data_IF_713842813120
#
_entry.id   IF_713842813120
#
_cell.length_a   1.000
_cell.length_b   1.000
_cell.length_c   1.000
_cell.angle_alpha   90.00
_cell.angle_beta   90.00
_cell.angle_gamma   90.00
#
_symmetry.space_group_name_H-M   'P 1'
#
loop_
_entity.id
_entity.type
_entity.pdbx_description
1 polymer ?
#
# COMPACT_ATOMS: atom_id res chain seq x y z
N UNK A 1 0.73 13.24 4.75
CA UNK A 1 0.12 14.14 5.74
C UNK A 1 -1.07 13.05 7.03
N UNK A 2 -0.82 13.77 8.08
CA UNK A 2 -1.42 12.28 8.92
C UNK A 2 -2.19 13.15 10.12
N UNK A 3 -3.07 12.91 10.51
CA UNK A 3 -4.08 13.50 11.35
C UNK A 3 -4.42 12.54 13.05
N UNK A 4 -4.36 13.24 13.65
CA UNK A 4 -4.45 12.79 14.89
C UNK A 4 -5.84 13.01 15.70
N UNK A 5 -6.50 12.08 15.45
CA UNK A 5 -7.65 12.81 16.71
C UNK A 5 -8.06 11.87 18.05
N UNK A 6 -8.12 12.89 18.50
CA UNK A 6 -8.39 12.73 19.85
C UNK A 6 -9.61 12.76 20.70
N UNK A 7 -10.32 11.48 21.43
CA UNK A 7 -11.20 11.38 21.67
C UNK A 7 -11.84 11.36 23.28
N UNK A 8 -10.66 12.47 23.86
CA UNK A 8 -10.76 12.41 24.83
C UNK A 8 -11.77 13.96 25.25
N UNK A 9 -12.91 13.99 26.31
CA UNK A 9 -13.91 14.72 26.06
C UNK A 9 -15.01 14.84 24.83
N UNK A 10 -14.82 14.00 24.06
CA UNK A 10 -15.88 14.15 22.79
C UNK A 10 -17.07 13.24 23.78
N UNK A 11 -18.19 14.28 23.09
CA UNK A 11 -19.47 14.55 23.48
C UNK A 11 -20.33 13.71 22.60
N UNK A 12 -19.78 12.96 21.56
CA UNK A 12 -20.25 12.10 20.63
C UNK A 12 -18.77 11.68 19.53
N UNK A 13 -18.86 10.11 20.04
CA UNK A 13 -16.79 10.43 19.42
C UNK A 13 -17.15 9.62 17.99
N UNK A 14 -18.43 8.23 18.36
CA UNK A 14 -18.64 7.33 17.42
C UNK A 14 -18.99 8.09 15.98
N UNK A 15 -19.77 9.68 15.81
CA UNK A 15 -20.15 10.50 14.91
C UNK A 15 -18.54 11.15 14.32
N UNK A 16 -17.73 11.60 15.48
CA UNK A 16 -16.49 11.90 14.66
C UNK A 16 -15.82 11.01 14.15
N UNK A 17 -15.34 9.83 14.46
CA UNK A 17 -14.65 8.32 13.82
C UNK A 17 -15.53 8.61 12.67
N UNK A 18 -16.85 8.29 12.47
CA UNK A 18 -17.29 8.18 11.21
C UNK A 18 -17.02 9.29 9.81
N UNK A 19 -17.20 10.45 10.58
CA UNK A 19 -17.09 11.67 9.82
C UNK A 19 -14.90 11.55 9.37
N UNK A 20 -14.06 11.15 10.52
CA UNK A 20 -13.22 11.10 10.14
C UNK A 20 -12.79 10.15 9.33
N UNK A 21 -13.73 8.82 8.96
CA UNK A 21 -13.22 7.87 8.17
C UNK A 21 -13.16 8.25 6.85
N UNK A 22 -14.34 9.17 6.54
CA UNK A 22 -14.73 9.62 5.35
C UNK A 22 -13.34 10.16 4.43
N UNK A 23 -12.45 10.24 5.20
CA UNK A 23 -10.84 11.07 4.98
C UNK A 23 -9.87 10.13 5.12
N UNK A 24 -10.32 8.83 5.68
CA UNK A 24 -8.83 7.72 5.40
C UNK A 24 -8.49 6.86 4.27
N UNK A 25 -8.92 7.56 3.15
CA UNK A 25 -8.68 7.31 1.84
C UNK A 25 -7.57 8.42 1.76
N UNK A 26 -7.59 9.34 1.96
CA UNK A 26 -6.50 10.12 1.27
C UNK A 26 -5.55 10.40 2.35
N UNK A 27 -5.47 10.14 4.16
CA UNK A 27 -4.32 10.49 4.82
C UNK A 27 -4.70 9.37 6.35
N UNK A 28 -3.31 9.70 6.67
CA UNK A 28 -3.49 8.20 8.11
C UNK A 28 -4.00 9.26 9.39
N UNK A 29 -4.99 8.49 9.74
CA UNK A 29 -5.43 8.71 11.02
C UNK A 29 -5.65 8.02 12.19
N UNK A 30 -5.04 8.60 13.81
CA UNK A 30 -5.24 8.20 14.42
C UNK A 30 -5.43 8.51 15.78
N UNK A 31 -6.69 7.36 15.61
CA UNK A 31 -7.77 7.62 17.10
C UNK A 31 -7.32 7.54 18.09
N UNK A 32 -6.93 8.57 19.15
CA UNK A 32 -6.33 8.94 20.16
C UNK A 32 -7.80 8.36 21.52
N UNK A 33 -8.14 7.06 22.68
CA UNK A 33 -9.35 6.91 23.24
C UNK A 33 -8.74 7.41 24.51
N UNK A 34 -9.38 7.90 25.27
CA UNK A 34 -9.80 8.18 26.83
C UNK A 34 -9.28 7.06 27.59
N UNK A 35 -8.21 7.58 28.69
CA UNK A 35 -7.86 6.00 29.55
C UNK A 35 -9.39 6.02 30.67
N UNK A 36 -10.37 6.63 30.98
CA UNK A 36 -11.02 6.60 31.61
C UNK A 36 -12.44 5.75 31.11
N UNK A 37 -12.18 5.47 29.86
CA UNK A 37 -13.81 4.55 29.18
C UNK A 37 -12.81 3.64 28.23
N UNK A 38 -12.62 2.59 28.37
CA UNK A 38 -11.83 1.64 27.56
C UNK A 38 -12.86 0.86 26.83
N UNK A 39 -13.84 0.93 27.39
CA UNK A 39 -15.29 0.54 26.44
C UNK A 39 -15.88 1.18 25.22
N UNK A 40 -15.47 2.00 24.89
CA UNK A 40 -15.36 3.24 23.83
C UNK A 40 -14.77 2.44 22.66
N UNK A 41 -13.35 1.83 23.26
CA UNK A 41 -12.19 1.23 21.65
C UNK A 41 -12.99 -0.13 21.57
N UNK A 42 -13.49 -0.63 22.40
CA UNK A 42 -14.11 -2.50 21.92
C UNK A 42 -15.29 -1.91 21.24
N UNK A 43 -15.94 -0.86 21.56
CA UNK A 43 -17.59 -0.47 20.53
C UNK A 43 -17.02 0.20 19.27
N UNK A 44 -15.53 0.65 19.12
CA UNK A 44 -15.17 1.26 17.79
C UNK A 44 -14.74 0.55 17.14
N UNK A 45 -14.02 -0.50 17.36
CA UNK A 45 -13.48 -1.65 16.67
C UNK A 45 -14.12 -2.39 15.72
N UNK A 46 -15.06 -2.55 15.61
CA UNK A 46 -15.89 -3.83 15.09
C UNK A 46 -16.65 -2.41 13.96
N UNK A 47 -16.79 -1.46 14.31
CA UNK A 47 -16.95 -0.40 13.40
C UNK A 47 -16.16 -0.02 12.37
N UNK A 48 -14.80 0.15 12.88
CA UNK A 48 -13.24 0.42 12.04
C UNK A 48 -13.44 -0.91 10.96
N UNK A 49 -13.77 -1.94 11.87
CA UNK A 49 -13.23 -3.29 10.98
C UNK A 49 -14.01 -3.52 9.54
N UNK A 50 -15.47 -3.33 9.55
CA UNK A 50 -16.70 -3.34 9.03
C UNK A 50 -16.23 -2.27 7.69
N UNK A 51 -15.95 -1.30 8.10
CA UNK A 51 -15.86 0.35 7.24
C UNK A 51 -14.23 0.09 6.43
N UNK A 52 -13.55 -0.41 6.87
CA UNK A 52 -11.99 -0.19 6.49
C UNK A 52 -11.12 -1.62 6.06
N UNK A 53 -11.64 -2.65 6.76
CA UNK A 53 -10.86 -3.86 6.91
C UNK A 53 -9.92 -4.42 7.78
N UNK A 54 -10.04 -5.23 8.44
CA UNK A 54 -8.79 -5.52 9.09
C UNK A 54 -7.64 -5.35 8.65
N UNK A 55 -7.13 -5.54 7.13
CA UNK A 55 -5.94 -5.23 6.63
C UNK A 55 -5.10 -3.99 7.42
N UNK A 56 -6.42 -2.74 7.28
CA UNK A 56 -6.37 -1.45 7.29
C UNK A 56 -5.52 -0.90 8.73
N UNK A 57 -6.23 -1.63 9.74
CA UNK A 57 -5.99 -1.26 10.90
C UNK A 57 -4.60 -1.68 11.93
N UNK A 58 -4.26 -0.59 12.35
CA UNK A 58 -3.10 -1.15 13.51
C UNK A 58 -3.74 -0.62 14.71
N UNK A 59 -3.51 -1.80 15.29
CA UNK A 59 -3.65 -2.01 17.00
C UNK A 59 -3.12 -1.82 17.96
N UNK A 60 -2.55 -0.36 18.45
CA UNK A 60 -1.94 0.24 19.52
C UNK A 60 -2.58 -0.09 21.15
N UNK A 61 -1.84 -0.25 21.87
CA UNK A 61 -3.05 -0.30 23.23
C UNK A 61 -3.36 1.25 23.77
N UNK A 62 -3.10 2.36 22.97
CA UNK A 62 -3.66 3.37 23.50
C UNK A 62 -4.45 4.31 22.23
N UNK A 63 -3.89 3.36 21.24
CA UNK A 63 -5.13 4.51 19.74
C UNK A 63 -5.29 3.00 19.07
N UNK A 64 -5.72 3.39 18.11
CA UNK A 64 -6.05 2.79 17.03
C UNK A 64 -5.86 3.23 15.78
N UNK A 65 -4.98 2.88 14.63
CA UNK A 65 -4.47 3.76 13.64
C UNK A 65 -4.76 3.15 12.02
N UNK A 66 -5.57 3.90 11.97
CA UNK A 66 -5.96 3.59 10.33
C UNK A 66 -5.16 3.93 9.30
N UNK A 67 -4.55 3.14 8.32
CA UNK A 67 -3.57 3.40 7.66
C UNK A 67 -4.33 3.64 5.71
N UNK A 68 -4.24 4.22 5.18
CA UNK A 68 -4.56 4.70 4.36
C UNK A 68 -4.22 3.56 3.25
N UNK A 69 -5.40 3.32 2.18
CA UNK A 69 -5.15 2.59 0.92
C UNK A 69 -3.77 3.17 0.39
N UNK A 70 -2.92 2.67 0.31
CA UNK A 70 -1.84 2.52 -0.71
C UNK A 70 -2.13 1.86 -2.26
N UNK A 71 -3.05 2.30 -2.79
CA UNK A 71 -3.04 2.99 -3.80
C UNK A 71 -2.02 3.16 -4.94
N UNK A 72 -1.58 2.09 -5.55
CA UNK A 72 -0.13 2.16 -6.85
C UNK A 72 -1.07 3.30 -7.86
N UNK A 73 -0.54 4.30 -7.38
CA UNK A 73 -1.18 5.09 -9.31
C UNK A 73 -0.75 4.52 -10.06
N UNK A 74 -1.97 4.40 -11.40
CA UNK A 74 -1.72 3.62 -12.23
C UNK A 74 -0.67 4.95 -13.25
N UNK A 75 -0.65 5.70 -12.77
CA UNK A 75 0.49 6.73 -13.41
C UNK A 75 1.75 6.31 -13.07
N UNK A 76 1.99 6.17 -11.57
CA UNK A 76 3.23 5.65 -11.20
C UNK A 76 4.13 3.96 -11.48
N UNK A 77 3.14 3.29 -11.97
CA UNK A 77 3.38 1.71 -12.24
C UNK A 77 3.88 2.41 -14.27
N UNK A 78 2.99 2.79 -14.49
CA UNK A 78 3.06 2.98 -15.83
C UNK A 78 4.39 4.15 -16.59
N UNK A 79 4.84 4.69 -15.44
CA UNK A 79 6.04 5.77 -15.33
C UNK A 79 7.20 4.35 -14.75
N UNK A 80 7.16 3.81 -13.95
CA UNK A 80 8.23 2.57 -13.44
C UNK A 80 8.21 1.69 -14.62
N UNK A 81 7.08 1.50 -15.10
CA UNK A 81 7.30 0.41 -16.37
C UNK A 81 8.55 1.11 -17.65
N UNK A 82 8.19 2.20 -17.97
CA UNK A 82 8.59 3.18 -18.78
C UNK A 82 10.17 3.16 -18.80
N UNK A 83 10.45 3.17 -17.44
CA UNK A 83 12.08 3.76 -17.26
C UNK A 83 12.35 2.14 -16.89
N UNK A 84 11.94 1.38 -16.11
CA UNK A 84 12.91 -0.36 -15.63
C UNK A 84 12.40 -1.33 -16.80
N UNK A 85 11.47 -1.75 -17.35
CA UNK A 85 11.91 -2.78 -18.59
C UNK A 85 11.92 -2.58 -19.74
N UNK A 86 12.50 -1.31 -19.95
CA UNK A 86 13.25 -1.21 -21.78
C UNK A 86 14.57 -1.78 -21.48
N UNK A 87 15.06 -1.55 -20.24
CA UNK A 87 16.76 -1.32 -19.80
C UNK A 87 16.68 -2.81 -19.61
N UNK A 88 16.04 -3.54 -18.50
CA UNK A 88 15.54 -5.09 -18.55
C UNK A 88 15.73 -6.11 -19.53
N UNK A 89 14.89 -5.38 -20.54
CA UNK A 89 14.35 -6.56 -21.84
C UNK A 89 15.59 -6.30 -22.44
N UNK A 90 17.01 -4.75 -22.55
CA UNK A 90 17.90 -5.05 -23.38
C UNK A 90 19.18 -5.94 -22.52
N UNK A 91 19.35 -5.70 -21.37
CA UNK A 91 19.81 -6.34 -20.52
C UNK A 91 19.87 -7.67 -20.55
N UNK A 92 18.61 -8.32 -20.66
CA UNK A 92 18.31 -10.00 -20.68
C UNK A 92 18.49 -10.14 -21.89
N UNK A 93 18.00 -9.95 -23.01
CA UNK A 93 18.35 -9.74 -24.36
C UNK A 93 19.90 -10.08 -24.93
N UNK A 94 20.84 -9.09 -24.09
CA UNK A 94 22.45 -8.58 -24.37
C UNK A 94 22.85 -10.70 -23.54
N UNK A 95 22.29 -10.34 -22.09
CA UNK A 95 22.90 -11.63 -21.49
C UNK A 95 22.80 -12.95 -22.37
N UNK A 96 21.08 -13.24 -23.00
CA UNK A 96 21.47 -14.74 -23.38
C UNK A 96 22.16 -14.44 -24.58
N UNK A 97 21.89 -13.48 -25.62
CA UNK A 97 22.61 -13.56 -26.67
C UNK A 97 24.55 -13.69 -26.19
N UNK A 98 24.89 -13.22 -25.56
CA UNK A 98 25.93 -13.30 -24.98
C UNK A 98 26.49 -14.96 -24.57
N UNK A 99 25.46 -15.46 -24.17
CA UNK A 99 25.67 -17.06 -24.36
C UNK A 99 25.84 -18.16 -25.03
N UNK A 100 24.56 -17.53 -26.13
CA UNK A 100 24.06 -18.40 -27.41
C UNK A 100 23.67 -17.74 -28.33
N UNK A 101 24.66 -16.81 -29.11
CA UNK A 101 24.56 -16.32 -29.87
C UNK A 101 23.83 -16.86 -32.02
N UNK A 102 23.89 -18.00 -31.74
CA UNK A 102 23.53 -18.41 -33.16
C UNK A 102 21.89 -18.78 -32.86
N UNK A 103 21.17 -18.80 -31.44
CA UNK A 103 19.32 -19.03 -31.54
C UNK A 103 19.10 -17.45 -31.43
N UNK A 104 18.39 -17.20 -32.40
CA UNK A 104 17.48 -15.97 -32.20
C UNK A 104 16.54 -16.02 -30.86
N UNK A 105 16.10 -17.19 -30.85
CA UNK A 105 15.40 -18.01 -29.86
C UNK A 105 15.50 -17.80 -28.32
N UNK A 106 16.72 -17.67 -27.86
CA UNK A 106 16.81 -17.45 -26.55
C UNK A 106 17.01 -15.63 -26.28
N UNK A 107 17.75 -14.71 -27.43
CA UNK A 107 17.56 -13.26 -27.02
C UNK A 107 16.35 -13.18 -26.81
N UNK A 108 15.17 -13.61 -27.69
CA UNK A 108 13.93 -13.33 -27.40
C UNK A 108 13.30 -13.49 -26.34
N UNK A 109 13.98 -15.17 -25.61
CA UNK A 109 13.14 -15.43 -24.01
C UNK A 109 14.26 -14.64 -23.24
N UNK A 110 15.08 -14.38 -23.20
CA UNK A 110 15.76 -13.25 -22.41
C UNK A 110 15.39 -12.08 -22.59
N UNK A 111 15.06 -11.11 -23.69
CA UNK A 111 13.80 -10.08 -23.56
C UNK A 111 12.73 -10.35 -22.87
N UNK A 112 12.18 -11.47 -22.81
CA UNK A 112 10.85 -11.97 -21.65
C UNK A 112 11.01 -11.98 -20.55
N UNK A 113 12.26 -12.67 -20.28
CA UNK A 113 12.84 -12.74 -18.68
C UNK A 113 13.02 -11.11 -18.25
N UNK A 114 13.91 -10.15 -18.63
CA UNK A 114 13.91 -9.42 -18.65
C UNK A 114 12.80 -8.36 -18.20
N UNK A 115 11.28 -8.41 -19.03
CA UNK A 115 10.27 -8.12 -18.73
C UNK A 115 9.76 -8.18 -17.83
N UNK A 116 9.28 -9.84 -17.65
CA UNK A 116 8.66 -10.21 -16.57
C UNK A 116 9.27 -9.61 -14.75
N UNK A 117 11.02 -9.96 -14.89
CA UNK A 117 11.89 -8.87 -13.95
C UNK A 117 11.30 -7.68 -13.71
N UNK A 118 11.32 -7.01 -14.68
CA UNK A 118 11.08 -5.67 -14.09
C UNK A 118 9.49 -5.44 -13.92
N UNK A 119 8.99 -6.29 -14.58
CA UNK A 119 7.20 -6.43 -13.61
C UNK A 119 6.85 -6.67 -12.35
N UNK A 120 8.01 -7.77 -11.61
CA UNK A 120 7.98 -7.73 -10.23
C UNK A 120 8.86 -7.25 -9.79
N UNK A 121 9.48 -5.94 -10.05
CA UNK A 121 10.52 -4.91 -9.34
C UNK A 121 9.18 -3.61 -9.24
N UNK A 122 8.79 -3.78 -10.13
CA UNK A 122 7.68 -2.45 -9.98
C UNK A 122 6.06 -2.65 -9.11
N UNK A 123 5.82 -4.03 -9.13
CA UNK A 123 4.72 -4.66 -8.42
C UNK A 123 5.37 -4.83 -6.99
N UNK A 124 6.23 -5.53 -6.74
CA UNK A 124 7.16 -5.47 -5.16
C UNK A 124 7.00 -4.18 -4.40
N UNK A 125 6.18 -4.18 -3.08
CA UNK A 125 6.21 -3.60 -2.62
C UNK A 125 6.95 -3.72 -1.43
N UNK A 126 7.99 -3.06 -1.89
CA UNK A 126 9.66 -2.88 -0.69
C UNK A 126 8.69 -3.14 0.52
N UNK A 127 9.22 -3.85 1.09
CA UNK A 127 8.42 -4.22 2.82
C UNK A 127 9.87 -3.66 3.54
#
# INVERSE_FOLDING_TARGET
>A
MGASVSLSHASNPLTIIEKALQIATDCKLIFRFPKNDPTLRDRTLPILEEKVGTSRIQRRTKSLTVVPEVVIDRSVIITRMMMLCPPLMVAGSIAFYSVSPEQPSLTILGAIAGAILGMMIITNKGR
#
